data_IF_802860989280
#
_entry.id   IF_802860989280
#
_cell.length_a   1.000
_cell.length_b   1.000
_cell.length_c   1.000
_cell.angle_alpha   90.00
_cell.angle_beta   90.00
_cell.angle_gamma   90.00
#
_symmetry.space_group_name_H-M   'P 1'
#
loop_
_entity.id
_entity.type
_entity.pdbx_description
1 polymer ?
#
# COMPACT_ATOMS: atom_id res chain seq x y z
N UNK A 1 11.78 -38.27 -5.06
CA UNK A 1 12.53 -37.07 -4.64
C UNK A 1 11.49 -35.84 -5.52
N UNK A 2 10.47 -34.81 -4.85
CA UNK A 2 9.95 -34.10 -5.43
C UNK A 2 10.94 -32.87 -5.11
N UNK A 3 11.46 -32.48 -6.38
CA UNK A 3 11.99 -30.80 -6.50
C UNK A 3 10.92 -29.61 -5.76
N UNK A 4 11.20 -29.34 -4.74
CA UNK A 4 10.14 -27.77 -3.90
C UNK A 4 10.63 -27.15 -5.33
N UNK A 5 9.27 -27.11 -6.04
CA UNK A 5 9.46 -25.71 -6.78
C UNK A 5 9.23 -24.48 -6.15
N UNK A 6 10.47 -24.04 -5.52
CA UNK A 6 10.95 -23.11 -5.17
C UNK A 6 9.86 -21.96 -5.73
N UNK A 7 9.39 -21.35 -5.74
CA UNK A 7 8.69 -19.95 -6.50
C UNK A 7 10.04 -19.08 -6.70
N UNK A 8 10.08 -18.49 -8.02
CA UNK A 8 11.13 -17.57 -8.59
C UNK A 8 10.53 -16.47 -8.11
N UNK A 9 11.09 -16.09 -7.09
CA UNK A 9 10.79 -15.03 -5.99
C UNK A 9 11.10 -13.60 -6.92
N UNK A 10 12.38 -13.38 -7.69
CA UNK A 10 12.67 -12.77 -8.41
C UNK A 10 12.02 -12.02 -9.53
N UNK A 11 11.41 -13.08 -10.15
CA UNK A 11 10.71 -12.92 -11.60
C UNK A 11 9.07 -12.39 -10.85
N UNK A 12 8.66 -13.03 -9.66
CA UNK A 12 7.29 -12.69 -9.47
C UNK A 12 7.39 -11.33 -8.36
N UNK A 13 8.35 -10.50 -8.35
CA UNK A 13 9.09 -9.14 -7.64
C UNK A 13 8.82 -8.22 -8.63
N UNK A 14 10.02 -8.22 -9.74
CA UNK A 14 9.84 -7.80 -11.04
C UNK A 14 8.88 -7.49 -11.40
N UNK A 15 7.82 -8.72 -12.09
CA UNK A 15 6.70 -8.49 -12.21
C UNK A 15 5.99 -7.59 -11.72
N UNK A 16 5.42 -7.51 -10.42
CA UNK A 16 4.63 -6.84 -9.22
C UNK A 16 5.72 -5.07 -9.78
N UNK A 17 6.55 -5.34 -9.44
CA UNK A 17 7.44 -3.89 -9.89
C UNK A 17 6.58 -3.60 -10.82
N UNK A 18 6.85 -3.75 -12.39
CA UNK A 18 6.66 -3.51 -13.59
C UNK A 18 5.23 -3.07 -13.56
N UNK A 19 4.80 -4.27 -12.89
CA UNK A 19 2.55 -4.04 -13.48
C UNK A 19 2.15 -2.91 -12.62
N UNK A 20 2.58 -2.23 -11.45
CA UNK A 20 2.41 -1.37 -10.62
C UNK A 20 3.09 -0.07 -11.01
N UNK A 21 4.16 -0.07 -11.42
CA UNK A 21 4.51 1.25 -12.64
C UNK A 21 3.46 1.84 -13.67
N UNK A 22 3.00 0.44 -14.63
CA UNK A 22 1.98 0.64 -15.89
C UNK A 22 0.65 1.22 -15.48
N UNK A 23 0.07 0.38 -13.65
CA UNK A 23 -1.31 0.84 -13.68
C UNK A 23 -1.12 2.16 -13.15
N UNK A 24 -0.07 2.68 -11.91
CA UNK A 24 0.28 4.08 -11.85
C UNK A 24 0.30 5.24 -13.64
N UNK A 25 1.25 4.54 -14.02
CA UNK A 25 0.98 5.35 -15.21
C UNK A 25 0.25 5.65 -16.03
N UNK A 26 -0.96 4.55 -16.40
CA UNK A 26 -2.11 5.05 -16.88
C UNK A 26 -2.85 5.43 -16.11
N UNK A 27 -2.99 5.95 -15.04
CA UNK A 27 -4.02 6.64 -14.03
C UNK A 27 -3.06 8.06 -14.31
N UNK A 28 -2.11 8.08 -13.73
CA UNK A 28 -1.44 9.46 -14.40
C UNK A 28 -1.70 9.62 -15.74
N UNK A 29 -1.98 9.52 -16.81
CA UNK A 29 -1.81 9.77 -18.21
C UNK A 29 -4.00 10.06 -18.03
N UNK A 30 -4.63 9.54 -17.20
CA UNK A 30 -6.17 9.67 -17.18
C UNK A 30 -6.18 11.26 -16.70
N UNK A 31 -4.92 11.16 -15.51
CA UNK A 31 -5.65 12.49 -14.82
C UNK A 31 -4.88 13.89 -15.68
N UNK A 32 -4.05 13.42 -16.45
CA UNK A 32 -3.46 14.44 -17.35
C UNK A 32 -4.04 14.36 -18.64
N UNK A 33 -4.61 14.09 -19.32
CA UNK A 33 -6.11 13.95 -20.54
C UNK A 33 -6.97 14.66 -20.11
N UNK A 34 -7.28 14.46 -18.70
CA UNK A 34 -8.40 15.49 -17.89
C UNK A 34 -7.77 16.60 -17.59
N UNK A 35 -6.95 16.63 -18.06
CA UNK A 35 -6.16 18.70 -17.56
C UNK A 35 -6.15 18.97 -16.26
N UNK A 36 -5.37 17.68 -15.36
CA UNK A 36 -5.35 17.67 -14.39
C UNK A 36 -4.03 17.19 -13.84
N UNK A 37 -3.39 17.74 -12.73
CA UNK A 37 -1.55 17.56 -12.76
C UNK A 37 -1.57 15.96 -11.48
N UNK A 38 0.01 15.50 -11.49
CA UNK A 38 0.34 14.50 -10.58
C UNK A 38 0.14 15.15 -9.36
N UNK A 39 -0.50 16.04 -8.99
CA UNK A 39 -0.25 16.60 -7.72
C UNK A 39 -1.46 16.72 -6.95
N UNK A 40 -2.60 16.49 -7.74
CA UNK A 40 -3.83 16.07 -8.05
C UNK A 40 -4.30 14.44 -7.23
N UNK A 41 -3.03 14.09 -7.31
CA UNK A 41 -3.05 12.50 -7.42
C UNK A 41 -2.15 12.50 -5.46
N UNK A 42 -1.26 13.06 -5.36
CA UNK A 42 -0.15 13.19 -4.63
C UNK A 42 -0.58 13.84 -3.61
N UNK A 43 -1.09 15.30 -3.59
CA UNK A 43 -1.47 16.24 -2.68
C UNK A 43 -0.53 17.05 -2.86
N UNK A 44 -0.15 18.33 -2.34
CA UNK A 44 0.70 19.41 -2.41
C UNK A 44 1.97 19.38 -2.21
N UNK A 45 2.60 20.10 -2.82
CA UNK A 45 4.46 19.99 -3.05
C UNK A 45 4.29 20.00 -1.13
N UNK A 46 5.88 19.75 -0.42
CA UNK A 46 6.19 20.05 0.40
C UNK A 46 7.45 21.38 0.48
N UNK A 47 6.23 22.61 0.65
CA UNK A 47 6.99 23.70 0.88
C UNK A 47 7.90 24.66 1.74
N UNK A 48 8.21 23.36 2.41
CA UNK A 48 8.58 23.97 4.05
C UNK A 48 9.21 22.41 4.73
N UNK A 49 10.51 22.79 5.57
CA UNK A 49 10.60 21.32 6.37
C UNK A 49 10.09 21.09 7.31
N UNK A 50 9.06 21.91 7.72
CA UNK A 50 8.43 21.05 8.65
C UNK A 50 7.11 20.12 8.38
N UNK A 51 7.03 20.80 7.22
CA UNK A 51 5.54 20.04 6.06
C UNK A 51 6.26 18.51 5.81
N UNK A 52 7.35 18.26 6.16
CA UNK A 52 7.73 17.17 5.48
C UNK A 52 8.16 16.52 6.84
N UNK A 53 8.88 17.28 7.72
CA UNK A 53 8.62 16.14 9.52
C UNK A 53 7.15 16.08 10.15
N UNK A 54 6.12 16.82 9.54
CA UNK A 54 4.92 16.35 10.52
C UNK A 54 4.47 15.40 9.33
N UNK A 55 4.51 15.23 7.78
CA UNK A 55 4.04 14.05 7.55
C UNK A 55 5.27 12.79 7.67
N UNK A 56 5.95 12.96 7.59
CA UNK A 56 7.04 12.11 7.96
C UNK A 56 6.71 11.41 9.76
N UNK A 57 6.49 12.38 10.71
CA UNK A 57 5.79 11.74 12.07
C UNK A 57 4.18 11.22 12.22
N UNK A 58 3.28 11.93 10.92
CA UNK A 58 2.24 11.47 11.39
C UNK A 58 2.44 9.70 10.52
N UNK A 59 3.43 9.38 9.31
CA UNK A 59 3.04 8.88 8.70
C UNK A 59 3.94 7.49 9.77
N UNK A 60 4.86 7.75 10.54
CA UNK A 60 5.04 6.52 11.93
C UNK A 60 4.68 6.75 12.60
N UNK A 61 3.18 7.32 12.98
CA UNK A 61 2.97 6.85 14.11
C UNK A 61 1.39 6.60 13.45
N UNK A 62 0.99 6.35 11.83
CA UNK A 62 0.32 5.86 11.18
C UNK A 62 0.59 4.07 11.32
N UNK A 63 2.11 3.98 10.78
CA UNK A 63 2.69 2.78 10.55
C UNK A 63 2.26 1.99 12.15
N UNK A 64 2.73 2.56 13.62
CA UNK A 64 2.75 2.14 14.57
C UNK A 64 1.23 1.74 15.02
N UNK A 65 0.30 2.36 14.43
CA UNK A 65 -1.20 1.95 14.89
C UNK A 65 -1.37 0.91 13.97
N UNK A 66 -0.71 0.79 12.39
CA UNK A 66 -0.80 -0.44 11.66
C UNK A 66 -0.53 -1.41 12.21
N UNK A 67 0.84 -1.99 13.04
CA UNK A 67 1.27 -2.92 13.56
C UNK A 67 0.56 -3.33 14.74
N UNK A 68 0.43 -2.41 15.45
CA UNK A 68 -0.87 -2.45 16.49
C UNK A 68 -1.75 -3.58 16.24
N UNK A 69 -2.60 -2.94 15.10
CA UNK A 69 -3.36 -3.57 14.40
C UNK A 69 -3.17 -5.34 14.10
N UNK A 70 -1.90 -5.39 13.39
CA UNK A 70 -2.18 -6.48 12.87
C UNK A 70 -1.63 -7.09 13.96
N UNK A 71 -1.13 -7.01 14.70
CA UNK A 71 -0.37 -7.68 16.20
C UNK A 71 -1.53 -8.73 16.39
N UNK A 72 -2.47 -7.64 17.14
CA UNK A 72 -4.18 -7.71 17.55
C UNK A 72 -4.30 -8.57 16.67
N UNK A 73 -5.12 -8.59 15.40
CA UNK A 73 -5.55 -9.62 14.86
C UNK A 73 -4.93 -10.85 14.60
N UNK A 74 -3.48 -10.69 14.67
CA UNK A 74 -2.64 -12.25 14.73
C UNK A 74 -3.03 -12.80 16.29
N UNK A 75 -2.88 -12.14 16.89
CA UNK A 75 -3.23 -12.71 18.47
C UNK A 75 -4.45 -13.39 18.65
N UNK A 76 -5.59 -13.34 17.70
CA UNK A 76 -6.73 -13.82 17.93
C UNK A 76 -7.29 -14.77 16.61
N UNK A 77 -5.87 -15.58 16.09
CA UNK A 77 -5.88 -16.05 14.72
C UNK A 77 -6.64 -15.83 13.80
N UNK A 78 -6.87 -14.51 13.55
CA UNK A 78 -7.45 -13.82 12.37
C UNK A 78 -6.61 -13.66 11.01
N UNK A 79 -5.11 -13.70 10.69
CA UNK A 79 -3.98 -13.71 9.78
C UNK A 79 -2.89 -14.81 10.28
N UNK A 80 -2.81 -16.24 9.57
CA UNK A 80 -1.63 -16.84 9.68
C UNK A 80 -0.87 -16.20 8.88
N UNK A 81 0.10 -16.24 9.16
CA UNK A 81 1.56 -15.65 8.26
C UNK A 81 1.59 -16.63 6.94
N UNK A 82 1.15 -18.03 6.99
CA UNK A 82 1.43 -19.15 6.09
C UNK A 82 1.53 -18.95 4.68
N UNK A 83 0.51 -18.00 4.26
CA UNK A 83 0.03 -18.08 2.97
C UNK A 83 0.68 -16.98 1.89
N UNK A 84 1.82 -15.73 2.78
CA UNK A 84 2.76 -15.13 1.65
C UNK A 84 4.25 -15.88 2.50
N UNK A 85 4.47 -16.49 3.43
CA UNK A 85 5.79 -16.56 3.88
C UNK A 85 7.05 -17.31 2.57
N UNK A 86 6.26 -17.79 1.76
CA UNK A 86 6.73 -17.63 0.78
C UNK A 86 7.25 -16.81 -0.85
N UNK A 87 7.00 -15.94 -0.43
CA UNK A 87 7.12 -14.52 -0.55
C UNK A 87 8.01 -14.21 -0.10
N UNK A 88 8.59 -13.84 1.25
CA UNK A 88 9.18 -13.77 1.83
C UNK A 88 11.04 -13.58 1.70
N UNK A 89 11.78 -12.28 1.30
CA UNK A 89 13.22 -12.68 0.79
C UNK A 89 13.98 -13.16 1.77
N UNK A 90 14.73 -14.15 0.66
CA UNK A 90 15.57 -15.17 1.49
C UNK A 90 17.37 -14.76 1.09
N UNK A 91 17.56 -13.97 0.07
CA UNK A 91 18.73 -13.91 -0.32
C UNK A 91 19.44 -12.27 -0.03
N UNK A 92 20.31 -12.23 -0.41
CA UNK A 92 20.85 -10.41 -0.71
C UNK A 92 20.17 -9.82 -1.61
N UNK A 93 20.40 -10.43 -3.05
CA UNK A 93 19.18 -10.02 -4.10
C UNK A 93 18.10 -10.03 -4.14
N UNK A 94 16.89 -10.78 -3.50
CA UNK A 94 16.03 -10.94 -3.36
C UNK A 94 15.88 -9.83 -1.93
N UNK A 95 16.26 -9.47 -1.45
CA UNK A 95 15.77 -8.34 -0.30
C UNK A 95 16.14 -7.13 -0.94
N UNK A 96 17.25 -7.18 -1.58
CA UNK A 96 17.56 -5.85 -2.65
C UNK A 96 16.35 -5.28 -3.63
N UNK A 97 15.80 -6.39 -4.07
CA UNK A 97 14.09 -6.32 -4.85
C UNK A 97 13.10 -6.11 -3.89
N UNK A 98 13.20 -7.16 -2.42
CA UNK A 98 11.98 -6.61 -1.76
C UNK A 98 11.86 -4.85 -1.36
N UNK A 99 12.98 -4.39 -0.68
CA UNK A 99 13.21 -2.93 -0.82
C UNK A 99 12.50 -2.12 -1.94
N UNK A 100 12.99 -2.44 -3.16
CA UNK A 100 12.56 -1.88 -4.41
C UNK A 100 11.21 -1.86 -4.48
N UNK A 101 10.55 -3.29 -4.40
CA UNK A 101 9.34 -3.57 -4.48
C UNK A 101 8.49 -2.80 -3.12
N UNK A 102 8.97 -2.91 -2.30
CA UNK A 102 8.20 -2.13 -0.81
C UNK A 102 8.32 -0.54 -1.37
N UNK A 103 8.75 0.44 -1.58
CA UNK A 103 9.21 1.27 -2.54
C UNK A 103 8.11 1.58 -2.77
N UNK A 104 7.80 0.67 -3.99
CA UNK A 104 6.93 0.39 -5.32
C UNK A 104 5.80 0.39 -4.68
N UNK A 105 5.19 -0.54 -4.39
CA UNK A 105 3.94 -0.61 -3.45
C UNK A 105 3.51 0.60 -2.92
N UNK A 106 4.65 0.83 -1.82
CA UNK A 106 4.10 1.83 -1.08
C UNK A 106 3.62 3.30 -2.03
N UNK A 107 4.62 3.62 -3.17
CA UNK A 107 4.02 4.84 -3.94
C UNK A 107 3.06 4.67 -4.71
N UNK A 108 2.71 3.35 -5.73
CA UNK A 108 1.89 3.29 -6.72
C UNK A 108 0.71 2.93 -6.12
N UNK A 109 0.69 2.14 -5.13
CA UNK A 109 -0.69 2.04 -4.44
C UNK A 109 -1.72 3.12 -4.12
N UNK A 110 -0.84 3.71 -2.92
CA UNK A 110 -1.15 4.81 -1.84
C UNK A 110 -1.62 5.69 -3.15
N UNK A 111 -1.03 6.17 -4.38
CA UNK A 111 -1.13 7.07 -5.43
C UNK A 111 -2.62 6.81 -5.95
N UNK A 112 -2.54 5.53 -6.94
CA UNK A 112 -3.94 4.62 -7.39
C UNK A 112 -4.91 4.75 -6.27
N UNK A 113 -4.92 3.36 -5.06
CA UNK A 113 -6.42 3.82 -4.33
C UNK A 113 -6.26 4.59 -3.66
N UNK A 114 -5.81 5.88 -2.90
CA UNK A 114 -5.95 6.89 -2.30
C UNK A 114 -6.11 8.05 -2.78
N UNK A 115 -4.93 7.94 -3.88
CA UNK A 115 -4.80 9.59 -4.52
C UNK A 115 -6.10 9.62 -5.72
N UNK A 116 -6.24 8.57 -6.37
CA UNK A 116 -7.23 8.48 -7.43
C UNK A 116 -8.23 7.51 -7.27
N UNK A 117 -8.49 6.55 -7.11
CA UNK A 117 -9.62 5.55 -7.03
C UNK A 117 -10.57 5.95 -5.98
N UNK A 118 -10.20 6.25 -4.99
CA UNK A 118 -10.89 6.95 -3.62
C UNK A 118 -11.45 8.44 -3.66
N UNK A 119 -10.86 9.16 -4.58
CA UNK A 119 -11.51 10.48 -5.27
C UNK A 119 -12.49 10.36 -6.22
N UNK A 120 -12.36 9.66 -7.13
CA UNK A 120 -12.95 8.90 -7.81
C UNK A 120 -14.46 8.25 -7.26
N UNK A 121 -14.36 7.76 -6.27
CA UNK A 121 -15.81 6.85 -5.78
C UNK A 121 -15.94 8.32 -4.76
N UNK A 122 -15.54 8.93 -4.28
CA UNK A 122 -16.28 10.28 -3.47
C UNK A 122 -17.30 11.20 -4.51
N UNK A 123 -16.57 11.30 -5.91
CA UNK A 123 -17.23 12.21 -6.83
C UNK A 123 -18.44 11.48 -7.15
N UNK A 124 -17.96 10.04 -7.18
CA UNK A 124 -19.29 9.64 -7.67
C UNK A 124 -20.57 9.22 -6.54
N UNK A 125 -20.28 9.12 -5.95
CA UNK A 125 -20.86 8.93 -4.58
C UNK A 125 -21.69 9.84 -4.05
N UNK A 126 -21.17 11.15 -4.31
CA UNK A 126 -21.41 13.00 -3.81
C UNK A 126 -20.93 12.44 -2.01
N UNK A 127 -20.43 11.41 -1.17
CA UNK A 127 -19.96 10.70 -0.11
C UNK A 127 -18.69 10.24 -0.07
N UNK A 128 -17.86 11.49 1.37
CA UNK A 128 -16.46 10.69 1.77
C UNK A 128 -16.46 9.18 2.57
N UNK A 129 -17.31 9.08 3.19
CA UNK A 129 -17.33 7.42 3.69
C UNK A 129 -17.20 6.51 2.51
N UNK A 130 -18.10 6.83 1.82
CA UNK A 130 -18.64 5.65 0.83
C UNK A 130 -17.40 5.34 -0.16
N UNK A 131 -16.94 6.67 -0.46
CA UNK A 131 -16.06 6.64 -1.42
C UNK A 131 -14.38 5.96 -0.74
N UNK A 132 -14.41 6.63 0.81
CA UNK A 132 -13.41 5.76 1.19
C UNK A 132 -13.36 4.26 1.53
N UNK A 133 -15.08 3.42 1.66
CA UNK A 133 -14.96 1.99 2.09
C UNK A 133 -14.91 1.36 0.53
N UNK A 134 -15.51 2.12 -0.55
CA UNK A 134 -15.54 1.70 -1.62
C UNK A 134 -13.53 1.12 -2.49
N UNK A 135 -13.03 2.00 -1.72
CA UNK A 135 -11.41 2.35 -2.37
C UNK A 135 -10.72 1.10 -1.53
N UNK A 136 -10.87 0.55 0.22
CA UNK A 136 -10.53 -0.09 1.18
C UNK A 136 -10.76 -1.50 0.63
N UNK A 137 -12.50 -1.64 0.04
CA UNK A 137 -12.38 -3.12 -0.29
C UNK A 137 -12.07 -3.44 -1.60
N UNK A 138 -11.82 -2.48 -2.48
CA UNK A 138 -11.52 -3.23 -3.88
C UNK A 138 -9.48 -3.16 -3.35
N UNK A 139 -9.81 -2.43 -2.45
CA UNK A 139 -7.59 -2.74 -2.16
C UNK A 139 -7.58 -3.99 -1.61
N UNK A 140 -8.19 -4.36 -0.57
CA UNK A 140 -9.01 -5.43 -0.08
C UNK A 140 -8.62 -6.81 -1.13
N UNK A 141 -9.80 -6.54 -1.76
CA UNK A 141 -9.93 -7.44 -2.64
C UNK A 141 -8.53 -7.74 -3.55
N UNK A 142 -8.04 -6.93 -3.97
CA UNK A 142 -6.92 -6.87 -4.78
C UNK A 142 -5.47 -7.76 -4.11
N UNK A 143 -5.99 -8.02 -2.45
CA UNK A 143 -5.09 -8.70 -1.79
C UNK A 143 -5.62 -10.33 -1.63
N UNK A 144 -6.49 -10.33 -1.45
CA UNK A 144 -7.73 -11.65 -1.65
C UNK A 144 -6.35 -13.10 -1.97
N UNK A 145 -5.88 -13.41 -3.10
CA UNK A 145 -4.27 -14.31 -3.05
C UNK A 145 -4.21 -14.63 -1.82
N UNK A 146 -4.08 -13.67 -0.51
CA UNK A 146 -3.27 -13.54 0.44
C UNK A 146 -4.97 -14.41 1.44
N UNK A 147 -5.70 -14.93 1.33
CA UNK A 147 -6.69 -15.58 1.75
C UNK A 147 -7.47 -14.39 2.75
N UNK A 148 -8.77 -15.05 2.87
CA UNK A 148 -9.76 -13.93 2.99
C UNK A 148 -9.73 -12.84 4.39
N UNK A 149 -8.57 -13.56 5.14
CA UNK A 149 -8.74 -12.94 6.70
C UNK A 149 -7.97 -12.03 6.36
N UNK A 150 -6.48 -12.46 5.67
CA UNK A 150 -5.34 -11.08 5.50
C UNK A 150 -6.14 -10.41 4.80
N UNK A 151 -7.15 -10.69 3.86
CA UNK A 151 -7.48 -9.26 2.29
C UNK A 151 -8.48 -8.43 3.48
N UNK A 152 -9.11 -8.67 4.53
CA UNK A 152 -10.03 -7.95 5.00
C UNK A 152 -9.07 -6.97 6.38
N UNK A 153 -8.19 -7.38 6.49
CA UNK A 153 -7.46 -7.05 7.24
C UNK A 153 -6.47 -5.76 6.81
N UNK A 154 -5.77 -6.52 5.40
CA UNK A 154 -5.47 -5.14 4.61
C UNK A 154 -6.47 -3.85 3.99
N UNK A 155 -7.70 -4.19 3.76
CA UNK A 155 -8.84 -3.34 3.36
C UNK A 155 -9.08 -2.41 4.63
N UNK A 156 -9.02 -3.04 6.08
CA UNK A 156 -9.17 -2.42 7.29
C UNK A 156 -8.09 -1.50 6.95
N UNK A 157 -6.81 -2.22 7.14
CA UNK A 157 -5.55 -0.83 6.72
C UNK A 157 -5.84 0.49 5.51
N UNK A 158 -6.19 -0.39 4.79
CA UNK A 158 -6.92 0.79 2.96
C UNK A 158 -8.04 1.32 3.85
N UNK A 159 -8.87 1.51 4.73
CA UNK A 159 -9.70 2.03 5.22
C UNK A 159 -8.95 3.35 5.88
N UNK A 160 -8.26 2.92 6.66
CA UNK A 160 -7.60 3.30 7.81
C UNK A 160 -6.28 4.87 7.21
N UNK A 161 -5.61 4.34 6.02
CA UNK A 161 -5.13 4.92 5.11
C UNK A 161 -5.88 5.66 4.16
N UNK A 162 -7.12 5.71 3.66
CA UNK A 162 -8.31 6.52 3.27
C UNK A 162 -8.56 7.53 4.21
N UNK A 163 -8.98 7.67 5.08
CA UNK A 163 -9.00 8.72 6.13
C UNK A 163 -8.00 9.29 6.03
N UNK A 164 -6.88 8.69 6.65
CA UNK A 164 -5.29 9.44 6.52
C UNK A 164 -5.18 10.67 5.38
N UNK A 165 -5.21 10.22 4.12
CA UNK A 165 -5.36 10.92 3.18
C UNK A 165 -6.33 12.04 2.67
N UNK A 166 -7.64 11.25 3.34
CA UNK A 166 -8.26 12.49 3.39
C UNK A 166 -8.06 13.70 3.93
N UNK A 167 -8.24 13.23 5.38
CA UNK A 167 -7.65 14.71 6.75
C UNK A 167 -6.45 15.44 6.14
N UNK A 168 -5.42 14.73 5.93
CA UNK A 168 -4.21 15.30 5.12
C UNK A 168 -4.12 15.76 4.08
N UNK A 169 -5.02 15.59 3.06
CA UNK A 169 -5.34 15.95 1.80
C UNK A 169 -3.75 15.82 0.57
N UNK A 170 -3.62 14.33 1.20
CA UNK A 170 -1.81 14.20 0.63
C UNK A 170 -2.15 12.57 0.89
N UNK A 171 -1.59 12.09 0.12
CA UNK A 171 -1.01 10.50 0.67
C UNK A 171 0.35 9.93 0.94
N UNK A 172 1.47 11.11 1.37
CA UNK A 172 2.89 10.91 1.00
C UNK A 172 2.93 10.81 2.73
N UNK A 173 1.91 10.71 3.98
CA UNK A 173 2.46 10.07 5.32
C UNK A 173 1.69 8.49 4.53
N UNK A 174 0.76 8.28 4.16
CA UNK A 174 0.54 6.99 4.03
C UNK A 174 1.63 5.90 3.28
N UNK A 175 2.77 6.62 2.00
CA UNK A 175 3.29 6.31 1.42
C UNK A 175 4.62 6.06 2.51
N UNK A 176 4.98 6.72 3.20
CA UNK A 176 5.45 6.70 4.24
C UNK A 176 5.79 5.68 5.32
N UNK A 177 4.14 5.03 5.82
CA UNK A 177 4.35 3.93 6.04
C UNK A 177 3.74 2.76 5.85
N UNK A 178 3.25 2.65 4.49
CA UNK A 178 3.65 1.60 3.72
C UNK A 178 4.25 0.89 3.13
N UNK A 179 5.45 1.93 2.37
CA UNK A 179 6.83 1.37 2.19
C UNK A 179 7.61 0.74 3.61
N UNK A 180 7.68 1.70 4.67
CA UNK A 180 8.12 0.61 5.73
C UNK A 180 7.25 -0.28 6.70
N UNK A 181 6.19 -0.39 6.66
CA UNK A 181 5.55 -1.45 6.91
C UNK A 181 5.87 -2.60 6.04
N UNK A 182 6.24 -2.53 4.80
CA UNK A 182 6.41 -3.88 3.81
C UNK A 182 7.88 -4.20 4.18
N UNK A 183 8.76 -3.08 4.12
CA UNK A 183 10.54 -3.70 4.37
C UNK A 183 9.80 -4.22 5.49
N UNK A 184 9.53 -3.55 7.00
CA UNK A 184 9.54 -4.42 8.04
C UNK A 184 8.79 -5.69 7.78
N UNK A 185 8.18 -6.41 7.07
CA UNK A 185 7.48 -7.54 7.05
C UNK A 185 8.02 -8.35 6.60
N UNK A 186 9.14 -7.87 5.58
CA UNK A 186 10.55 -8.60 4.65
C UNK A 186 11.79 -8.85 5.61
N UNK A 187 12.24 -8.24 6.67
CA UNK A 187 12.94 -7.99 7.70
C UNK A 187 12.77 -8.72 8.66
N UNK A 188 11.76 -9.15 9.21
CA UNK A 188 11.43 -9.41 10.89
C UNK A 188 10.78 -10.71 10.78
N UNK A 189 10.16 -11.36 9.40
CA UNK A 189 9.56 -12.35 9.91
C UNK A 189 10.39 -13.38 9.07
N UNK A 190 11.69 -13.68 10.01
CA UNK A 190 12.63 -14.56 9.73
C UNK A 190 12.73 -15.79 10.26
#
# INVERSE_FOLDING_TARGET
>A
MRASLNPDRISIYERTIVFEWLVLALVLLGVWINGSTVLTVLGDRWRTVRQFHSDLGIGLLFLFASILLMSIASSHGGASDSSTQFLLPRGRVEKELWVLLSITAGICEEAVYRGYLQRQFMALTKSVPIGIVLSALVFGAAHSYQGVAQATLIGTLGAMGGVLAYWRRSVRPGMIAHVLQDMLGGFINH
#
